data_IF_412437600499
#
_entry.id   IF_412437600499
#
_cell.length_a   1.000
_cell.length_b   1.000
_cell.length_c   1.000
_cell.angle_alpha   90.00
_cell.angle_beta   90.00
_cell.angle_gamma   90.00
#
_symmetry.space_group_name_H-M   'P 1'
#
loop_
_entity.id
_entity.type
_entity.pdbx_description
1 polymer ?
#
# COMPACT_ATOMS: atom_id res chain seq x y z
N UNK A 1 -41.65 -6.79 -38.25
CA UNK A 1 -41.95 -6.86 -36.57
C UNK A 1 -40.76 -8.04 -36.61
N UNK A 2 -40.35 -7.00 -35.39
CA UNK A 2 -39.35 -7.27 -34.71
C UNK A 2 -39.58 -8.93 -34.02
N UNK A 3 -38.36 -9.86 -34.06
CA UNK A 3 -38.74 -11.20 -33.09
C UNK A 3 -37.22 -10.82 -31.88
N UNK A 4 -36.86 -10.48 -31.33
CA UNK A 4 -35.74 -10.21 -30.73
C UNK A 4 -35.98 -11.83 -30.19
N UNK A 5 -34.67 -12.82 -30.32
CA UNK A 5 -33.85 -14.23 -29.52
C UNK A 5 -33.55 -13.94 -28.25
N UNK A 6 -33.86 -14.32 -27.18
CA UNK A 6 -33.47 -14.02 -25.87
C UNK A 6 -32.59 -15.17 -25.68
N UNK A 7 -31.10 -14.52 -25.57
CA UNK A 7 -30.06 -15.71 -24.85
C UNK A 7 -29.94 -16.27 -23.71
N UNK A 8 -30.22 -17.19 -22.90
CA UNK A 8 -29.77 -17.34 -21.62
C UNK A 8 -28.47 -18.11 -21.11
N UNK A 9 -28.01 -16.96 -19.96
CA UNK A 9 -27.13 -17.41 -19.19
C UNK A 9 -25.43 -18.43 -19.22
N UNK A 10 -24.33 -17.89 -18.99
CA UNK A 10 -23.63 -18.58 -18.11
C UNK A 10 -22.39 -18.26 -17.77
N UNK A 11 -21.87 -17.35 -17.00
CA UNK A 11 -20.52 -18.02 -16.11
C UNK A 11 -19.43 -17.63 -16.14
N UNK A 12 -18.93 -16.73 -15.61
CA UNK A 12 -17.42 -16.29 -15.25
C UNK A 12 -17.67 -14.72 -14.48
N UNK A 13 -18.00 -14.77 -13.60
CA UNK A 13 -17.62 -13.08 -12.70
C UNK A 13 -16.86 -14.60 -11.61
N UNK A 14 -15.29 -14.13 -12.06
CA UNK A 14 -14.61 -14.46 -10.90
C UNK A 14 -14.56 -13.78 -9.24
N UNK A 15 -14.82 -14.31 -8.59
CA UNK A 15 -14.86 -13.82 -6.65
C UNK A 15 -13.87 -13.37 -6.52
N UNK A 16 -14.74 -11.72 -6.62
CA UNK A 16 -14.22 -10.14 -6.51
C UNK A 16 -15.24 -9.63 -5.15
N UNK A 17 -15.57 -10.75 -4.24
CA UNK A 17 -16.39 -10.31 -3.36
C UNK A 17 -16.93 -10.88 -2.46
N UNK A 18 -15.62 -10.96 -1.36
CA UNK A 18 -15.25 -11.37 -0.07
C UNK A 18 -14.85 -10.27 1.12
N UNK A 19 -15.43 -9.21 0.71
CA UNK A 19 -14.73 -8.06 1.47
C UNK A 19 -16.23 -7.15 1.95
N UNK A 20 -17.12 -7.70 1.54
CA UNK A 20 -18.49 -6.47 1.51
C UNK A 20 -19.58 -7.46 2.23
N UNK A 21 -19.83 -7.37 3.33
CA UNK A 21 -21.05 -6.91 3.89
C UNK A 21 -20.94 -7.30 5.58
N UNK A 22 -21.03 -5.93 6.73
CA UNK A 22 -21.98 -5.96 7.63
C UNK A 22 -22.54 -4.36 7.54
N UNK A 23 -23.66 -4.59 7.37
CA UNK A 23 -24.89 -3.45 7.33
C UNK A 23 -24.57 -1.89 7.78
N UNK A 24 -25.41 -1.61 7.29
CA UNK A 24 -26.00 -0.67 7.27
C UNK A 24 -26.23 -0.18 8.80
N UNK A 25 -26.06 0.90 9.47
CA UNK A 25 -26.98 1.51 10.69
C UNK A 25 -26.43 3.02 10.78
N UNK A 26 -26.94 3.88 11.14
CA UNK A 26 -26.94 5.40 10.54
C UNK A 26 -26.39 5.80 12.35
N UNK A 27 -25.38 6.02 12.52
CA UNK A 27 -24.98 7.76 13.17
C UNK A 27 -23.64 8.44 12.81
N UNK A 28 -23.75 8.93 12.52
CA UNK A 28 -22.35 10.28 12.59
C UNK A 28 -21.30 9.93 13.63
N UNK A 29 -20.82 8.86 13.58
CA UNK A 29 -19.27 8.81 14.23
C UNK A 29 -18.33 8.96 12.95
N UNK A 30 -17.52 10.11 13.04
CA UNK A 30 -16.13 10.30 12.35
C UNK A 30 -15.68 8.74 12.75
N UNK A 31 -15.70 7.67 12.31
CA UNK A 31 -14.69 6.74 12.03
C UNK A 31 -13.77 6.67 11.42
N UNK A 32 -11.97 6.97 11.94
CA UNK A 32 -11.41 6.86 11.23
C UNK A 32 -11.37 5.49 10.78
N UNK A 33 -11.15 5.45 9.28
CA UNK A 33 -11.24 4.12 8.28
C UNK A 33 -10.03 3.80 8.13
N UNK A 34 -9.24 3.37 9.40
CA UNK A 34 -8.22 2.64 9.14
C UNK A 34 -8.77 1.36 8.31
N UNK A 35 -8.78 1.44 7.15
CA UNK A 35 -8.12 0.34 5.96
C UNK A 35 -7.55 -0.74 6.86
N UNK A 36 -7.85 -1.66 7.78
CA UNK A 36 -7.67 -3.37 7.85
C UNK A 36 -7.81 -3.90 7.00
N UNK A 37 -7.37 -3.51 5.47
CA UNK A 37 -7.76 -3.95 4.57
C UNK A 37 -6.37 -5.77 4.96
N UNK A 38 -7.25 -6.70 4.50
CA UNK A 38 -6.83 -7.75 4.46
C UNK A 38 -5.92 -8.13 4.24
N UNK A 39 -5.03 -8.40 4.69
CA UNK A 39 -2.76 -7.61 4.39
C UNK A 39 -2.57 -8.73 3.60
N UNK A 40 -2.39 -8.13 2.20
CA UNK A 40 -1.93 -9.03 1.28
C UNK A 40 -0.12 -8.69 1.32
N UNK A 41 0.47 -9.60 0.81
CA UNK A 41 2.10 -9.59 0.80
C UNK A 41 2.27 -8.24 0.41
N UNK A 42 1.69 -7.98 -1.08
CA UNK A 42 1.93 -6.69 -1.36
C UNK A 42 2.09 -5.48 -0.37
N UNK A 43 0.89 -5.69 0.52
CA UNK A 43 0.77 -4.45 1.60
C UNK A 43 2.24 -4.60 2.47
N UNK A 44 2.04 -5.29 2.70
CA UNK A 44 3.16 -5.56 3.59
C UNK A 44 4.57 -5.12 3.14
N UNK A 45 4.91 -5.49 1.78
CA UNK A 45 6.09 -5.54 1.44
C UNK A 45 5.69 -3.24 1.25
N UNK A 46 4.66 -2.85 0.46
CA UNK A 46 4.71 -1.85 0.97
C UNK A 46 5.00 -0.76 1.89
N UNK A 47 4.35 -1.37 2.68
CA UNK A 47 4.50 -0.58 4.27
C UNK A 47 6.31 -0.36 4.74
N UNK A 48 6.83 -2.12 4.65
CA UNK A 48 7.97 -1.75 4.56
C UNK A 48 8.92 -0.88 3.26
N UNK A 49 8.28 -0.80 2.31
CA UNK A 49 8.65 0.07 1.31
C UNK A 49 8.69 1.52 1.49
N UNK A 50 7.77 1.96 2.06
CA UNK A 50 7.35 3.09 1.84
C UNK A 50 8.31 3.50 3.67
N UNK A 51 8.08 3.00 4.64
CA UNK A 51 9.54 3.22 5.66
C UNK A 51 11.07 3.24 5.08
N UNK A 52 11.26 2.47 4.53
CA UNK A 52 13.04 2.35 3.79
C UNK A 52 12.78 3.77 2.96
N UNK A 53 12.15 4.40 2.55
CA UNK A 53 12.28 5.16 1.40
C UNK A 53 11.77 6.62 2.29
N UNK A 54 10.93 6.73 3.34
CA UNK A 54 11.40 7.70 4.36
C UNK A 54 12.84 8.02 5.09
N UNK A 55 13.07 6.91 5.36
CA UNK A 55 14.49 6.45 6.29
C UNK A 55 15.67 7.11 5.15
N UNK A 56 15.24 6.37 4.07
CA UNK A 56 16.40 6.99 2.85
C UNK A 56 16.70 8.20 2.56
N UNK A 57 15.14 9.26 2.38
CA UNK A 57 15.02 10.34 2.22
C UNK A 57 15.69 11.21 3.28
N UNK A 58 15.73 10.98 4.62
CA UNK A 58 16.17 11.11 5.66
C UNK A 58 18.18 10.94 5.60
N UNK A 59 18.71 10.18 5.23
CA UNK A 59 19.88 9.92 4.90
C UNK A 59 20.03 8.46 6.08
N UNK A 60 18.97 8.15 6.67
CA UNK A 60 19.12 7.39 7.61
C UNK A 60 19.28 5.56 7.02
N UNK A 61 20.51 5.28 5.76
CA UNK A 61 20.27 4.27 4.90
C UNK A 61 20.29 2.81 5.79
N UNK A 62 20.67 2.77 7.15
CA UNK A 62 21.18 1.68 8.09
C UNK A 62 19.63 1.44 8.36
N UNK A 63 18.68 2.49 8.88
CA UNK A 63 17.34 1.63 8.92
C UNK A 63 16.68 1.62 7.47
N UNK A 64 16.75 2.16 6.19
CA UNK A 64 16.10 1.40 5.55
C UNK A 64 16.54 -0.16 4.74
N UNK A 65 17.72 -0.44 5.19
CA UNK A 65 18.02 -1.61 4.72
C UNK A 65 17.42 -2.23 6.16
N UNK A 66 17.09 -1.69 7.44
CA UNK A 66 15.87 -2.87 8.01
C UNK A 66 15.24 -3.09 7.92
N UNK A 67 14.62 -1.78 7.33
CA UNK A 67 12.93 -2.26 6.86
C UNK A 67 12.67 -3.19 5.81
N UNK A 68 13.27 -3.02 4.92
CA UNK A 68 13.32 -3.81 3.61
C UNK A 68 13.72 -5.52 4.16
N UNK A 69 15.02 -5.61 4.99
CA UNK A 69 15.25 -7.23 5.16
C UNK A 69 14.13 -8.01 5.91
N UNK A 70 13.31 -7.01 6.59
CA UNK A 70 11.87 -7.49 7.50
C UNK A 70 10.91 -8.46 6.17
N UNK A 71 11.11 -7.79 5.19
CA UNK A 71 9.96 -8.18 3.85
C UNK A 71 10.65 -9.49 3.01
N UNK A 72 11.90 -9.74 2.55
CA UNK A 72 12.86 -10.29 1.76
C UNK A 72 11.90 -11.30 1.32
N UNK A 73 11.19 -11.95 2.62
CA UNK A 73 10.55 -13.09 1.90
C UNK A 73 9.21 -13.12 1.10
N UNK A 74 8.32 -11.76 1.26
CA UNK A 74 7.58 -11.20 0.48
C UNK A 74 7.62 -10.97 -0.52
N UNK A 75 8.80 -9.91 -0.41
CA UNK A 75 9.34 -9.57 -2.10
C UNK A 75 9.71 -10.56 -2.68
N UNK A 76 10.63 -11.99 -2.37
CA UNK A 76 10.80 -12.54 -3.17
C UNK A 76 9.43 -13.48 -3.70
N UNK A 77 8.33 -13.60 -3.29
CA UNK A 77 7.15 -14.20 -3.33
C UNK A 77 6.67 -13.43 -4.90
N UNK A 78 6.57 -12.18 -4.23
CA UNK A 78 6.18 -11.30 -5.59
C UNK A 78 7.03 -11.23 -6.57
N UNK A 79 8.41 -11.06 -6.74
CA UNK A 79 9.59 -11.73 -7.50
C UNK A 79 9.80 -12.40 -8.36
N UNK A 80 8.74 -13.58 -7.78
CA UNK A 80 8.54 -14.78 -8.25
C UNK A 80 7.86 -14.69 -10.01
N UNK A 81 6.54 -14.05 -9.58
CA UNK A 81 5.75 -14.08 -10.68
C UNK A 81 5.44 -12.76 -11.57
N UNK A 82 6.31 -11.64 -11.05
CA UNK A 82 6.61 -10.37 -11.34
C UNK A 82 8.05 -9.74 -11.63
N UNK A 83 8.00 -8.86 -12.78
CA UNK A 83 9.57 -8.46 -12.31
C UNK A 83 9.89 -7.53 -11.21
N UNK A 84 11.49 -7.51 -10.87
CA UNK A 84 11.31 -6.94 -9.87
C UNK A 84 11.16 -5.21 -10.06
N UNK A 85 11.48 -4.84 -11.50
CA UNK A 85 11.96 -3.25 -12.01
C UNK A 85 10.36 -2.85 -11.91
N UNK A 86 9.27 -4.06 -12.17
CA UNK A 86 7.61 -3.23 -12.29
C UNK A 86 7.24 -2.64 -10.60
N UNK A 87 7.71 -4.08 -9.95
CA UNK A 87 7.37 -4.22 -8.51
C UNK A 87 7.65 -2.45 -8.33
N UNK A 88 9.25 -2.18 -8.00
CA UNK A 88 10.35 -1.64 -7.39
C UNK A 88 9.45 0.22 -8.05
N UNK A 89 8.72 -0.03 -9.43
CA UNK A 89 7.85 0.99 -10.48
C UNK A 89 6.65 1.52 -9.06
N UNK A 90 5.92 0.24 -9.21
CA UNK A 90 4.69 0.47 -8.38
C UNK A 90 4.59 1.00 -7.10
N UNK A 91 5.19 0.21 -6.48
CA UNK A 91 5.59 0.75 -4.79
C UNK A 91 6.41 2.29 -4.88
N UNK A 92 6.65 2.77 -5.69
CA UNK A 92 7.48 4.39 -5.92
C UNK A 92 6.52 5.17 -6.10
N UNK A 93 5.56 4.70 -6.95
CA UNK A 93 4.40 5.69 -7.79
C UNK A 93 3.04 5.65 -6.79
N UNK A 94 3.00 4.64 -5.92
CA UNK A 94 2.27 4.65 -4.51
C UNK A 94 2.85 5.92 -3.70
N UNK A 95 4.10 5.84 -3.40
CA UNK A 95 4.61 6.20 -2.26
C UNK A 95 4.80 8.26 -2.79
N UNK A 96 4.64 8.19 -4.57
CA UNK A 96 4.49 9.74 -5.14
C UNK A 96 2.92 10.56 -4.68
N UNK A 97 2.14 9.24 -4.66
CA UNK A 97 0.97 9.34 -4.48
C UNK A 97 0.45 9.71 -2.96
N UNK A 98 0.77 8.46 -2.28
CA UNK A 98 0.61 9.27 -0.56
C UNK A 98 1.31 9.98 0.12
N UNK A 99 2.43 10.19 -0.55
CA UNK A 99 3.36 11.47 -0.16
C UNK A 99 3.77 12.24 -1.11
N UNK A 100 3.45 13.46 -1.80
CA UNK A 100 3.38 14.31 -2.87
C UNK A 100 4.46 15.21 -1.89
N UNK A 101 5.98 14.58 -2.27
CA UNK A 101 6.65 15.61 -1.48
C UNK A 101 7.46 16.80 -2.11
N UNK A 102 7.09 16.52 -3.48
CA UNK A 102 7.21 17.78 -4.65
C UNK A 102 6.70 18.68 -4.62
N UNK A 103 5.44 18.90 -3.62
CA UNK A 103 4.68 19.90 -3.37
C UNK A 103 5.16 20.61 -2.30
N UNK A 104 5.88 20.25 -1.65
CA UNK A 104 6.58 20.57 -0.45
C UNK A 104 8.23 21.36 -0.75
N UNK A 105 8.69 22.59 -0.11
CA UNK A 105 9.82 23.24 0.06
C UNK A 105 10.61 22.33 1.39
N UNK A 106 11.49 22.64 1.10
CA UNK A 106 13.10 22.10 1.61
C UNK A 106 12.39 21.41 3.57
N UNK A 107 12.29 22.54 3.66
CA UNK A 107 12.02 22.55 5.13
C UNK A 107 10.42 21.68 5.76
N UNK A 108 9.48 21.93 4.98
CA UNK A 108 8.34 21.07 5.01
C UNK A 108 8.34 19.83 4.97
N UNK A 109 9.37 19.38 3.94
CA UNK A 109 9.44 18.33 3.33
C UNK A 109 9.86 17.48 4.18
N UNK A 110 11.10 17.94 4.77
CA UNK A 110 12.02 17.13 5.99
C UNK A 110 11.32 16.97 7.15
N UNK A 111 10.68 18.48 7.86
CA UNK A 111 9.09 17.81 8.44
C UNK A 111 8.31 16.60 9.09
N UNK A 112 8.36 16.26 7.56
CA UNK A 112 7.15 15.52 7.02
C UNK A 112 8.03 13.97 7.30
N UNK A 113 8.59 14.09 6.68
CA UNK A 113 9.70 12.84 6.30
C UNK A 113 9.78 12.44 7.92
N UNK A 114 10.60 13.57 8.62
CA UNK A 114 10.76 12.83 10.21
C UNK A 114 9.98 12.72 10.80
N UNK A 115 8.47 13.10 10.66
CA UNK A 115 7.14 12.52 11.73
C UNK A 115 7.10 11.15 11.15
N UNK A 116 7.00 11.09 9.48
CA UNK A 116 6.74 9.54 9.30
C UNK A 116 7.65 9.07 9.80
N UNK A 117 9.10 9.33 10.09
CA UNK A 117 9.72 8.35 10.50
C UNK A 117 10.07 8.08 11.69
N UNK A 118 9.27 8.92 12.81
CA UNK A 118 9.48 8.92 14.03
C UNK A 118 7.94 8.13 14.74
N UNK A 119 7.01 7.70 13.35
CA UNK A 119 6.01 7.20 13.51
C UNK A 119 5.98 5.94 14.14
N UNK A 120 4.96 5.23 14.98
CA UNK A 120 4.80 3.99 15.57
C UNK A 120 4.77 2.95 14.55
N UNK A 121 3.96 3.02 13.27
CA UNK A 121 4.62 2.27 12.52
C UNK A 121 6.00 1.67 11.53
N UNK A 122 6.40 3.21 11.10
CA UNK A 122 7.63 3.06 10.84
C UNK A 122 8.59 2.46 11.64
N UNK A 123 8.58 2.53 13.21
CA UNK A 123 9.50 2.03 14.07
C UNK A 123 9.54 0.77 14.37
N UNK A 124 8.75 0.11 13.93
CA UNK A 124 8.24 -0.99 14.20
C UNK A 124 9.04 -2.05 12.82
N UNK A 125 9.73 -1.36 11.35
CA UNK A 125 10.31 -1.67 10.26
C UNK A 125 11.97 -1.15 11.15
N UNK A 126 12.37 -0.26 11.31
CA UNK A 126 14.01 -0.04 11.82
C UNK A 126 14.21 -0.80 12.98
N UNK A 127 13.41 -1.41 13.83
CA UNK A 127 14.00 -2.02 15.57
C UNK A 127 13.50 -3.58 15.28
#
# INVERSE_FOLDING_TARGET
MSRLVSIPRTSLIADRSRCLSIALLASVVICTVFLAGCSSAEDKVYKAFRCAKVASLLGADAAAKTAMSKVTIEMEKLTTSTSPDYIGRKLNERFDEEAPLYRYGPATRTAVLTKAYESRECQKYYK
#
